data_IF_872487380724
#
_entry.id   IF_872487380724
#
_cell.length_a   1.000
_cell.length_b   1.000
_cell.length_c   1.000
_cell.angle_alpha   90.00
_cell.angle_beta   90.00
_cell.angle_gamma   90.00
#
_symmetry.space_group_name_H-M   'P 1'
#
loop_
_entity.id
_entity.type
_entity.pdbx_description
1 polymer ?
#
# COMPACT_ATOMS: atom_id res chain seq x y z
N UNK A 1 -3.77 -21.10 -17.43
CA UNK A 1 -4.07 -20.81 -17.35
C UNK A 1 -3.52 -20.39 -16.04
N UNK A 2 -3.17 -20.81 -15.97
CA UNK A 2 -2.93 -20.85 -14.85
C UNK A 2 -2.52 -19.47 -14.49
N UNK A 3 -1.98 -19.09 -14.70
CA UNK A 3 -1.73 -18.14 -13.64
C UNK A 3 -2.92 -17.35 -13.38
N UNK A 4 -4.30 -17.75 -13.13
CA UNK A 4 -5.12 -17.33 -12.29
C UNK A 4 -4.91 -17.44 -10.98
N UNK A 5 -4.30 -17.80 -10.61
CA UNK A 5 -3.91 -17.49 -9.06
C UNK A 5 -3.95 -16.82 -8.67
N UNK A 6 -2.54 -16.35 -9.06
CA UNK A 6 -1.94 -15.13 -9.07
C UNK A 6 -3.52 -13.58 -8.84
N UNK A 7 -3.87 -13.78 -10.23
CA UNK A 7 -5.17 -13.30 -9.78
C UNK A 7 -6.11 -12.93 -9.51
N UNK A 8 -6.14 -13.88 -8.75
CA UNK A 8 -7.22 -14.04 -7.69
C UNK A 8 -7.51 -13.40 -6.46
N UNK A 9 -5.59 -13.47 -6.04
CA UNK A 9 -5.14 -12.63 -5.19
C UNK A 9 -4.66 -11.66 -5.40
N UNK A 10 -4.83 -10.92 -6.44
CA UNK A 10 -4.55 -9.47 -6.95
C UNK A 10 -6.30 -8.73 -7.12
N UNK A 11 -7.40 -9.88 -6.84
CA UNK A 11 -8.45 -8.90 -6.60
C UNK A 11 -8.39 -7.72 -5.50
N UNK A 12 -7.56 -8.28 -4.36
CA UNK A 12 -7.78 -7.40 -3.67
C UNK A 12 -6.84 -6.13 -3.45
N UNK A 13 -6.84 -4.70 -3.26
CA UNK A 13 -6.13 -3.83 -2.84
C UNK A 13 -4.88 -4.50 -1.94
N UNK A 14 -5.06 -5.32 -1.24
CA UNK A 14 -3.81 -5.29 -0.36
C UNK A 14 -3.72 -7.13 -0.28
N UNK A 15 -2.71 -7.78 0.27
CA UNK A 15 -2.23 -9.15 0.36
C UNK A 15 -2.48 -9.79 1.53
N UNK A 16 -3.64 -9.92 2.26
CA UNK A 16 -4.18 -10.36 2.81
C UNK A 16 -3.52 -11.63 4.07
N UNK A 17 -3.05 -12.33 3.32
CA UNK A 17 -2.14 -12.78 3.88
C UNK A 17 -0.69 -12.73 4.22
N UNK A 18 -0.30 -12.28 3.73
CA UNK A 18 1.11 -11.35 3.80
C UNK A 18 0.76 -10.80 5.14
N UNK A 19 0.11 -9.86 4.93
CA UNK A 19 -0.44 -8.52 6.55
C UNK A 19 -0.66 -9.67 7.44
N UNK A 20 -1.37 -10.88 7.81
CA UNK A 20 -1.59 -11.42 8.60
C UNK A 20 -0.05 -12.60 8.94
N UNK A 21 0.50 -12.75 8.40
CA UNK A 21 1.93 -13.61 8.35
C UNK A 21 2.96 -12.62 9.37
N UNK A 22 2.65 -11.28 8.59
CA UNK A 22 3.76 -10.50 9.39
C UNK A 22 3.53 -10.18 10.79
N UNK A 23 2.20 -10.21 11.22
CA UNK A 23 1.64 -10.30 12.54
C UNK A 23 1.71 -11.88 13.36
N UNK A 24 2.24 -12.54 12.72
CA UNK A 24 2.14 -13.93 12.99
C UNK A 24 0.47 -14.31 13.69
N UNK A 25 -0.27 -14.01 12.64
CA UNK A 25 -1.73 -14.64 12.91
C UNK A 25 -2.46 -13.43 13.74
N UNK A 26 -1.40 -12.33 14.44
CA UNK A 26 -2.33 -11.29 15.77
C UNK A 26 -3.47 -10.62 14.91
N UNK A 27 -4.44 -11.20 14.43
CA UNK A 27 -5.72 -10.00 13.88
C UNK A 27 -5.66 -8.61 15.00
N UNK A 28 -5.27 -8.92 16.09
CA UNK A 28 -5.31 -7.48 16.80
C UNK A 28 -4.07 -6.32 16.63
N UNK A 29 -3.11 -7.35 16.21
CA UNK A 29 -2.42 -6.49 16.12
C UNK A 29 -2.53 -5.55 14.69
N UNK A 30 -3.13 -6.43 13.84
CA UNK A 30 -3.20 -6.33 12.09
C UNK A 30 -4.16 -4.52 12.34
N UNK A 31 -5.00 -5.02 13.55
CA UNK A 31 -6.33 -4.39 13.25
C UNK A 31 -5.62 -2.55 13.83
N UNK A 32 -4.46 -3.02 14.93
CA UNK A 32 -3.69 -1.52 15.29
C UNK A 32 -2.96 -1.07 13.79
N UNK A 33 -2.35 -1.52 13.07
CA UNK A 33 -1.62 -1.22 12.81
C UNK A 33 -1.80 -0.47 10.90
N UNK A 34 -2.68 -1.74 10.54
CA UNK A 34 -3.70 -0.67 9.47
C UNK A 34 -4.23 0.41 10.23
N UNK A 35 -5.03 0.87 11.45
CA UNK A 35 -5.66 1.99 11.51
C UNK A 35 -4.16 2.94 11.69
N UNK A 36 -3.04 3.05 12.33
CA UNK A 36 -2.34 3.67 12.35
C UNK A 36 -1.78 3.62 10.34
N UNK A 37 -1.93 3.18 9.51
CA UNK A 37 -1.61 3.31 8.02
C UNK A 37 -3.00 4.35 7.87
N UNK A 38 -4.03 3.92 8.06
CA UNK A 38 -5.01 4.79 7.65
C UNK A 38 -5.18 6.56 8.32
N UNK A 39 -4.95 6.66 9.74
CA UNK A 39 -4.75 7.55 10.67
C UNK A 39 -3.88 8.50 9.59
N UNK A 40 -2.24 7.78 8.76
CA UNK A 40 -1.07 8.71 8.69
C UNK A 40 -1.15 8.73 6.95
N UNK A 41 -2.08 7.81 6.28
CA UNK A 41 -1.92 8.00 4.68
C UNK A 41 -1.87 9.54 4.38
N UNK A 42 -3.20 9.85 4.71
CA UNK A 42 -3.45 11.22 4.31
C UNK A 42 -2.48 12.41 4.28
N UNK A 43 -1.96 12.71 5.27
CA UNK A 43 -0.65 13.54 5.92
C UNK A 43 0.09 13.02 4.76
N UNK A 44 1.10 11.64 4.70
CA UNK A 44 2.25 10.99 4.35
C UNK A 44 1.88 11.57 2.60
N UNK A 45 0.49 11.77 1.80
CA UNK A 45 0.09 11.65 0.34
C UNK A 45 0.62 12.92 0.38
N UNK A 46 -0.14 13.78 0.90
CA UNK A 46 -0.37 15.52 0.96
C UNK A 46 1.42 15.56 1.16
N UNK A 47 2.12 15.88 1.60
CA UNK A 47 3.41 15.73 1.55
C UNK A 47 4.22 15.36 0.69
N UNK A 48 3.61 14.08 0.04
CA UNK A 48 4.47 13.84 -0.97
C UNK A 48 4.07 14.31 -2.18
N UNK A 49 3.27 15.14 -2.61
CA UNK A 49 2.60 15.53 -3.66
C UNK A 49 2.95 16.81 -3.05
N UNK A 50 3.19 17.58 -2.04
CA UNK A 50 3.69 19.10 -2.29
C UNK A 50 5.00 18.98 -2.63
N UNK A 51 5.81 17.92 -1.98
CA UNK A 51 7.26 17.64 -2.70
C UNK A 51 7.54 17.61 -4.03
N UNK A 52 6.57 16.94 -4.40
CA UNK A 52 6.91 16.38 -6.45
C UNK A 52 6.17 18.08 -7.03
N UNK A 53 5.37 18.39 -6.18
CA UNK A 53 5.22 20.08 -6.91
C UNK A 53 6.25 21.07 -6.73
N UNK A 54 6.57 21.29 -5.67
CA UNK A 54 8.11 21.97 -5.46
C UNK A 54 9.18 21.62 -6.11
N UNK A 55 9.08 20.59 -7.11
CA UNK A 55 10.11 20.21 -7.73
C UNK A 55 11.41 19.47 -6.39
N UNK A 56 11.22 19.00 -5.54
CA UNK A 56 12.45 18.79 -4.48
C UNK A 56 12.61 17.32 -4.50
N UNK A 57 13.73 16.72 -5.57
CA UNK A 57 13.88 15.75 -5.63
C UNK A 57 14.32 14.78 -4.26
N UNK A 58 15.26 15.14 -3.79
CA UNK A 58 15.42 14.86 -2.60
C UNK A 58 14.43 14.75 -1.35
N UNK A 59 13.18 15.65 -1.06
CA UNK A 59 12.21 15.43 -0.50
C UNK A 59 11.45 14.32 -0.84
N UNK A 60 10.70 14.16 -2.59
CA UNK A 60 9.98 13.60 -2.73
C UNK A 60 10.93 12.11 -2.61
N UNK A 61 12.15 11.92 -2.59
CA UNK A 61 12.92 10.42 -2.58
C UNK A 61 11.91 10.07 -0.90
N UNK A 62 12.30 10.85 -0.05
CA UNK A 62 12.61 11.06 1.58
C UNK A 62 10.59 10.57 1.77
N UNK A 63 9.79 11.50 1.07
CA UNK A 63 8.51 10.88 1.41
C UNK A 63 7.99 9.84 1.09
N UNK A 64 8.83 9.04 -0.66
CA UNK A 64 7.98 8.10 -1.30
C UNK A 64 8.50 7.28 -0.26
N UNK A 65 9.78 7.34 0.18
CA UNK A 65 10.54 5.91 0.80
C UNK A 65 9.51 5.52 2.37
N UNK A 66 8.93 7.18 3.05
CA UNK A 66 8.03 6.56 4.05
C UNK A 66 6.99 5.91 3.51
N UNK A 67 6.21 6.15 2.84
CA UNK A 67 5.02 5.70 2.25
C UNK A 67 5.55 4.38 1.79
N UNK A 68 6.22 4.28 0.99
CA UNK A 68 6.65 2.95 0.52
C UNK A 68 6.59 1.93 2.02
N UNK A 69 7.08 1.98 2.73
CA UNK A 69 7.63 1.42 3.73
C UNK A 69 6.19 1.11 5.05
N UNK A 70 5.12 1.91 4.90
CA UNK A 70 4.08 1.79 5.58
C UNK A 70 3.16 1.13 4.50
N UNK A 71 3.01 1.22 3.07
CA UNK A 71 2.26 0.20 2.15
C UNK A 71 2.87 -1.09 2.68
N UNK A 72 4.19 -1.42 2.64
CA UNK A 72 4.89 -2.27 2.73
C UNK A 72 4.36 -3.17 3.78
N UNK A 73 3.85 -2.75 5.39
CA UNK A 73 3.19 -3.33 6.01
C UNK A 73 1.92 -3.58 6.09
N UNK A 74 1.48 -3.54 5.24
CA UNK A 74 -0.09 -3.76 5.01
C UNK A 74 -0.04 -4.85 4.07
N UNK A 75 0.83 -4.81 3.19
CA UNK A 75 1.04 -5.60 1.86
C UNK A 75 0.60 -5.34 0.79
N UNK A 76 0.31 -4.01 0.70
CA UNK A 76 -0.35 -2.97 -0.20
C UNK A 76 0.42 -2.68 -1.50
N UNK A 77 0.74 -3.98 -2.71
CA UNK A 77 1.93 -3.95 -3.63
C UNK A 77 1.59 -3.35 -4.71
N UNK A 78 0.30 -3.52 -5.02
CA UNK A 78 0.54 -2.42 -6.32
C UNK A 78 0.77 -0.71 -5.88
N UNK A 79 0.13 -0.19 -4.89
CA UNK A 79 0.77 0.72 -4.35
C UNK A 79 2.15 1.26 -3.98
N UNK A 80 2.78 -0.03 -3.27
CA UNK A 80 3.87 -0.47 -2.73
C UNK A 80 5.10 0.24 -4.15
N UNK A 81 4.46 -0.78 -5.19
CA UNK A 81 5.15 -0.38 -6.58
C UNK A 81 5.37 0.72 -6.80
N UNK A 82 4.31 1.46 -7.01
CA UNK A 82 4.23 3.20 -7.65
C UNK A 82 5.10 3.37 -6.49
N UNK A 83 4.89 3.60 -5.41
CA UNK A 83 5.72 4.42 -4.51
C UNK A 83 7.31 4.30 -4.87
N UNK A 84 7.71 3.12 -4.64
CA UNK A 84 8.55 2.89 -5.25
C UNK A 84 9.50 4.14 -6.62
N UNK A 85 8.53 3.58 -7.71
CA UNK A 85 9.00 4.06 -9.02
C UNK A 85 8.97 6.11 -8.30
N UNK A 86 8.02 6.49 -7.67
CA UNK A 86 8.74 7.61 -7.40
C UNK A 86 9.52 7.84 -6.32
N UNK A 87 10.01 6.81 -5.75
CA UNK A 87 11.28 7.40 -4.66
C UNK A 87 12.27 7.26 -5.85
N UNK A 88 12.20 6.56 -6.68
CA UNK A 88 13.47 6.40 -8.05
C UNK A 88 13.58 7.89 -8.58
N UNK A 89 12.36 8.60 -8.76
CA UNK A 89 12.40 9.77 -9.46
C UNK A 89 13.00 10.97 -8.95
N UNK A 90 12.54 10.42 -7.57
CA UNK A 90 13.36 11.44 -6.58
C UNK A 90 14.77 11.57 -6.25
N UNK A 91 15.29 10.01 -6.36
CA UNK A 91 16.41 9.97 -6.26
C UNK A 91 17.37 10.32 -7.59
N UNK A 92 16.89 10.00 -8.79
CA UNK A 92 17.45 10.82 -9.93
C UNK A 92 17.08 12.22 -10.16
N UNK A 93 16.53 12.83 -9.43
CA UNK A 93 16.34 14.12 -9.56
C UNK A 93 15.39 14.42 -10.79
N UNK A 94 14.81 13.35 -11.32
CA UNK A 94 14.03 13.55 -12.34
C UNK A 94 12.18 13.59 -12.37
N UNK A 95 11.60 14.22 -12.26
CA UNK A 95 9.90 13.94 -11.31
C UNK A 95 9.27 14.54 -12.97
N UNK A 96 9.66 14.14 -14.24
CA UNK A 96 8.83 14.66 -15.25
C UNK A 96 7.72 13.48 -15.63
N UNK A 97 7.92 12.25 -15.08
CA UNK A 97 6.91 11.51 -14.71
C UNK A 97 6.29 10.95 -13.42
N UNK A 98 6.23 12.35 -12.54
CA UNK A 98 5.76 12.37 -11.35
C UNK A 98 4.14 12.36 -10.71
N UNK A 99 3.67 13.28 -11.61
CA UNK A 99 2.51 13.62 -11.72
C UNK A 99 1.52 12.15 -11.96
N UNK A 100 1.92 11.94 -13.71
CA UNK A 100 1.10 10.55 -13.61
C UNK A 100 1.06 9.14 -12.25
N UNK A 101 2.32 9.04 -12.12
CA UNK A 101 3.00 8.58 -11.06
C UNK A 101 1.88 8.30 -9.82
N UNK A 102 1.34 9.68 -9.00
CA UNK A 102 1.11 10.27 -8.24
C UNK A 102 -0.30 10.14 -8.14
N UNK A 103 -0.83 10.42 -9.70
CA UNK A 103 -2.29 9.87 -9.64
C UNK A 103 -2.99 8.37 -9.84
N UNK A 104 -2.02 7.63 -10.62
CA UNK A 104 -1.94 6.03 -10.01
C UNK A 104 -1.74 5.40 -8.56
N UNK A 105 -1.14 6.26 -8.06
CA UNK A 105 -0.85 6.12 -6.45
C UNK A 105 -1.80 6.45 -5.45
N UNK A 106 -2.39 7.49 -5.88
CA UNK A 106 -3.57 8.08 -4.88
C UNK A 106 -4.93 7.14 -5.33
N UNK A 107 -5.30 6.91 -6.78
CA UNK A 107 -6.10 5.47 -6.91
C UNK A 107 -5.52 4.16 -6.41
N UNK A 108 -4.57 3.98 -6.40
CA UNK A 108 -4.36 2.32 -5.36
C UNK A 108 -4.61 2.76 -3.76
N UNK A 109 -4.35 3.94 -3.52
CA UNK A 109 -4.03 4.23 -1.75
C UNK A 109 -5.70 3.66 -1.64
N UNK A 110 -6.74 4.92 -2.60
CA UNK A 110 -8.18 5.02 -2.08
C UNK A 110 -8.97 3.60 -2.20
N UNK A 111 -8.17 2.62 -3.29
CA UNK A 111 -9.10 1.65 -3.01
C UNK A 111 -8.80 0.68 -1.94
N UNK A 112 -6.96 1.00 -0.90
CA UNK A 112 -7.12 0.31 0.14
C UNK A 112 -7.80 0.67 1.05
N UNK A 113 -7.65 2.17 1.13
CA UNK A 113 -8.72 2.83 2.30
C UNK A 113 -10.17 2.04 2.40
N UNK A 114 -10.77 2.29 1.06
CA UNK A 114 -12.23 1.75 0.63
C UNK A 114 -12.14 -0.11 0.85
N UNK A 115 -11.08 -0.47 1.19
CA UNK A 115 -11.26 -2.22 1.30
C UNK A 115 -11.41 -1.70 3.20
N UNK A 116 -10.49 -1.37 3.42
CA UNK A 116 -9.88 -1.22 5.23
C UNK A 116 -11.41 -0.85 5.80
N UNK A 117 -11.87 -0.07 4.62
CA UNK A 117 -13.93 0.61 5.27
C UNK A 117 -14.97 -0.49 5.64
N UNK A 118 -14.19 -1.91 5.31
CA UNK A 118 -15.65 -2.58 5.38
C UNK A 118 -15.58 -2.87 6.76
N UNK A 119 -16.44 -3.51 7.21
CA UNK A 119 -16.75 -3.64 8.62
C UNK A 119 -15.75 -5.21 8.78
N UNK A 120 -15.92 -6.11 8.08
CA UNK A 120 -15.27 -7.14 8.01
C UNK A 120 -14.36 -7.65 7.06
N UNK A 121 -13.55 -6.29 7.06
CA UNK A 121 -11.89 -7.09 6.73
C UNK A 121 -11.33 -7.67 7.44
N UNK A 122 -11.66 -7.96 8.36
CA UNK A 122 -10.60 -8.70 9.91
C UNK A 122 -10.88 -10.16 9.49
N UNK A 123 -12.23 -10.09 9.02
CA UNK A 123 -12.89 -11.36 9.02
C UNK A 123 -12.72 -12.24 7.36
N UNK A 124 -12.50 -11.36 6.98
CA UNK A 124 -11.80 -11.97 5.59
C UNK A 124 -10.36 -12.33 5.32
N UNK A 125 -9.58 -11.56 6.30
CA UNK A 125 -8.34 -12.09 6.52
C UNK A 125 -8.09 -13.40 7.24
N UNK A 126 -8.70 -13.77 8.05
CA UNK A 126 -9.11 -14.51 9.01
C UNK A 126 -9.50 -15.59 8.24
N UNK A 127 -10.54 -15.65 7.30
CA UNK A 127 -11.16 -16.39 6.40
C UNK A 127 -10.00 -16.84 5.22
N UNK A 128 -9.16 -15.63 4.65
CA UNK A 128 -8.53 -16.29 3.51
C UNK A 128 -7.80 -16.94 4.03
N UNK A 129 -6.86 -16.72 5.35
CA UNK A 129 -5.66 -17.61 5.87
C UNK A 129 -6.57 -19.09 5.54
N UNK A 130 -7.57 -18.92 6.36
CA UNK A 130 -8.20 -20.36 6.74
C UNK A 130 -8.49 -21.73 5.49
N UNK A 131 -8.69 -20.57 4.64
CA UNK A 131 -8.78 -21.48 2.99
C UNK A 131 -7.51 -21.79 2.50
N UNK A 132 -6.69 -20.55 2.78
CA UNK A 132 -5.36 -20.89 1.99
C UNK A 132 -4.85 -22.16 2.81
N UNK A 133 -4.69 -22.44 3.88
CA UNK A 133 -4.27 -23.18 4.45
C UNK A 133 -4.99 -24.74 4.26
N UNK A 134 -6.25 -24.38 3.95
CA UNK A 134 -7.47 -25.74 3.23
C UNK A 134 -6.48 -26.30 2.04
N UNK A 135 -6.26 -25.83 1.36
CA UNK A 135 -5.41 -26.20 0.25
C UNK A 135 -4.52 -26.59 0.31
#
# INVERSE_FOLDING_TARGET
>A
MTQLSPSTHNSYPIDLAYARDIVDGDLELLQEIVALFLFDCSDQMATLQEAATCGKGADVKAKAHRLKCSLGNIGGWQAYKLACEIELMGMRNDLSGAEECLFHLTAAIEDIIAFFAQPDWAEQAENWATFDEAQ
#
